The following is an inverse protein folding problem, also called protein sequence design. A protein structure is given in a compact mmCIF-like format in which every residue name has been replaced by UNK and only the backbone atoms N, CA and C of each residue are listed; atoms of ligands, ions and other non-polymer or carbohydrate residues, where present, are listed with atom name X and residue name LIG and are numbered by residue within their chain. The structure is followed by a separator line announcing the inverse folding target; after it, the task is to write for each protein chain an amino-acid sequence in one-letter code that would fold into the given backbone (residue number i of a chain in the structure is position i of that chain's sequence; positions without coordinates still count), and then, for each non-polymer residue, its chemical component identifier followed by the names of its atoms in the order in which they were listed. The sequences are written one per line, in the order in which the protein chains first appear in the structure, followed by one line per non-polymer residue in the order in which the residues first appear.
data_IF_969757782675
#
_entry.id   IF_969757782675
#
_cell.length_a   1.000
_cell.length_b   1.000
_cell.length_c   1.000
_cell.angle_alpha   90.00
_cell.angle_beta   90.00
_cell.angle_gamma   90.00
#
_symmetry.space_group_name_H-M   'P 1'
#
loop_
_entity.id
_entity.type
_entity.pdbx_description
1 polymer ?
#
# COMPACT_ATOMS: atom_id res chain seq x y z
N UNK A 1 5.77 -2.08 4.47
CA UNK A 1 5.02 -1.26 3.62
C UNK A 1 4.46 -1.18 2.11
N UNK A 2 3.40 -0.94 1.33
CA UNK A 2 3.33 -0.45 -0.24
C UNK A 2 2.57 0.80 -0.07
N UNK A 3 2.93 1.62 -1.19
CA UNK A 3 1.79 2.50 -1.40
C UNK A 3 2.08 2.76 -2.96
N UNK A 4 1.23 3.65 -3.83
CA UNK A 4 1.61 3.50 -5.13
C UNK A 4 2.40 4.72 -5.47
N UNK A 5 2.04 6.11 -5.19
CA UNK A 5 3.20 6.91 -4.93
C UNK A 5 4.00 6.95 -4.10
N UNK A 6 5.23 7.85 -4.64
CA UNK A 6 6.15 7.73 -3.97
C UNK A 6 6.00 8.92 -2.31
N UNK A 7 6.73 8.19 -1.47
CA UNK A 7 7.22 8.74 -0.03
C UNK A 7 7.53 10.52 -0.68
N UNK A 8 6.82 11.40 -0.31
CA UNK A 8 7.64 12.84 -0.63
C UNK A 8 9.10 12.63 0.21
N UNK A 9 10.32 13.60 -0.86
CA UNK A 9 11.83 13.98 -0.34
C UNK A 9 12.48 12.19 -0.32
N UNK A 10 11.23 11.35 -1.02
CA UNK A 10 12.45 9.93 -0.87
C UNK A 10 13.28 10.41 -1.75
N UNK A 11 13.54 10.82 -2.83
CA UNK A 11 14.25 11.08 -4.07
C UNK A 11 16.14 11.26 -3.25
N UNK A 12 15.97 12.17 -2.06
CA UNK A 12 16.97 12.64 -1.35
C UNK A 12 17.84 11.30 -0.65
N UNK A 13 17.51 10.34 -0.52
CA UNK A 13 17.87 9.12 0.43
C UNK A 13 18.35 8.03 -1.27
N UNK A 14 18.30 8.77 -2.29
CA UNK A 14 18.96 7.47 -3.20
C UNK A 14 19.89 8.48 -3.95
N UNK A 15 20.20 7.99 -5.50
CA UNK A 15 20.75 7.99 -6.53
C UNK A 15 20.38 9.84 -7.33
N UNK A 16 19.76 10.96 -6.60
CA UNK A 16 19.41 11.67 -7.28
C UNK A 16 19.45 12.46 -8.45
N UNK A 17 21.14 12.22 -8.97
CA UNK A 17 21.74 12.66 -9.78
C UNK A 17 21.13 11.65 -11.02
N UNK A 18 21.18 10.33 -11.02
CA UNK A 18 20.89 9.44 -11.88
C UNK A 18 19.55 9.30 -12.25
N UNK A 19 18.76 9.33 -11.08
CA UNK A 19 17.22 10.14 -11.29
C UNK A 19 16.81 11.20 -12.42
N UNK A 20 17.41 12.18 -11.95
CA UNK A 20 17.40 13.82 -12.67
C UNK A 20 17.81 13.62 -14.18
N UNK A 21 18.88 12.35 -14.03
CA UNK A 21 19.58 12.41 -15.53
C UNK A 21 18.65 11.33 -16.70
N UNK A 22 18.16 10.83 -16.07
CA UNK A 22 16.51 10.02 -16.78
C UNK A 22 15.39 10.64 -16.97
N UNK A 23 15.05 11.57 -15.79
CA UNK A 23 13.90 11.60 -15.72
C UNK A 23 13.95 13.61 -15.14
N UNK A 24 14.58 14.52 -16.14
CA UNK A 24 14.63 15.74 -15.69
C UNK A 24 13.84 16.94 -15.12
N UNK A 25 12.84 16.58 -15.89
CA UNK A 25 11.24 16.90 -15.54
C UNK A 25 10.86 17.01 -13.88
N UNK A 26 11.57 16.17 -13.57
CA UNK A 26 11.60 15.94 -11.49
C UNK A 26 12.15 17.08 -11.24
N UNK A 27 13.02 17.70 -11.44
CA UNK A 27 13.51 18.79 -10.89
C UNK A 27 12.82 19.66 -10.53
N UNK A 28 12.15 20.47 -11.37
CA UNK A 28 11.39 20.83 -11.08
C UNK A 28 10.04 20.99 -9.86
N UNK A 29 9.61 19.76 -9.78
CA UNK A 29 8.83 19.21 -9.11
C UNK A 29 9.06 19.00 -7.53
N UNK A 30 10.38 18.28 -7.57
CA UNK A 30 11.55 18.59 -6.31
C UNK A 30 11.37 19.78 -5.45
N UNK A 31 12.19 20.65 -6.26
CA UNK A 31 12.40 22.42 -6.09
C UNK A 31 11.31 22.47 -5.38
N UNK A 32 9.95 22.36 -5.88
CA UNK A 32 8.39 23.06 -5.82
C UNK A 32 7.55 22.13 -4.30
N UNK A 33 8.86 20.85 -4.11
CA UNK A 33 7.83 19.66 -2.96
C UNK A 33 6.93 19.00 -3.77
N UNK A 34 7.00 18.80 -4.88
CA UNK A 34 5.39 18.35 -5.56
C UNK A 34 5.68 16.52 -5.92
N UNK A 35 7.05 16.34 -6.00
CA UNK A 35 6.77 15.00 -6.50
C UNK A 35 6.63 14.40 -5.16
N UNK A 36 5.89 13.28 -5.33
CA UNK A 36 5.56 11.92 -4.29
C UNK A 36 4.67 12.50 -3.40
N UNK A 37 3.57 11.86 -2.05
CA UNK A 37 2.91 12.37 -1.39
C UNK A 37 3.79 12.56 0.11
N UNK A 38 2.90 13.48 0.72
CA UNK A 38 2.93 14.28 1.96
C UNK A 38 2.42 13.07 3.00
N UNK A 39 1.27 12.81 3.20
CA UNK A 39 0.59 11.69 3.59
C UNK A 39 1.71 10.22 4.02
N UNK A 40 2.13 9.60 2.65
CA UNK A 40 2.93 9.01 2.53
C UNK A 40 4.69 8.63 3.56
N UNK A 41 4.80 9.98 3.27
CA UNK A 41 6.18 10.70 4.08
C UNK A 41 5.91 10.52 5.19
N UNK A 42 4.63 11.17 6.07
CA UNK A 42 4.19 11.15 7.32
C UNK A 42 4.48 9.58 7.91
N UNK A 43 3.38 8.73 6.96
CA UNK A 43 3.76 7.18 7.28
C UNK A 43 5.09 6.09 7.41
N UNK A 44 6.04 7.00 6.55
CA UNK A 44 7.18 5.84 6.28
C UNK A 44 8.30 6.37 7.30
N UNK A 45 7.79 8.13 8.09
CA UNK A 45 8.66 8.59 9.23
C UNK A 45 8.35 7.97 10.50
N UNK A 46 6.34 7.61 10.65
CA UNK A 46 5.79 7.37 12.00
C UNK A 46 6.46 5.78 11.98
N UNK A 47 6.24 4.77 11.16
CA UNK A 47 5.86 2.88 10.56
C UNK A 47 7.23 2.92 10.63
N UNK A 48 8.33 3.60 10.33
CA UNK A 48 9.55 2.87 9.77
C UNK A 48 9.89 1.39 9.34
N UNK A 49 9.33 1.09 8.55
CA UNK A 49 8.89 -0.07 8.08
C UNK A 49 10.40 -0.77 7.58
N UNK A 50 10.61 -2.03 7.71
CA UNK A 50 12.08 -2.66 6.88
C UNK A 50 12.42 -2.56 5.40
N UNK A 51 11.02 -2.19 4.73
CA UNK A 51 10.82 -2.27 3.18
C UNK A 51 9.44 -1.25 3.04
N UNK A 52 9.50 -0.38 2.13
CA UNK A 52 8.61 0.11 1.48
C UNK A 52 8.56 0.21 -0.21
N UNK A 53 7.86 -0.29 -0.59
CA UNK A 53 7.58 -0.26 -2.08
C UNK A 53 6.48 0.48 -2.68
N UNK A 54 6.99 1.45 -3.89
CA UNK A 54 6.12 1.92 -4.53
C UNK A 54 6.32 1.75 -6.10
N UNK A 55 5.19 2.65 -7.30
CA UNK A 55 5.76 2.53 -8.18
C UNK A 55 5.05 4.15 -8.85
N UNK A 56 4.10 4.23 -9.68
CA UNK A 56 3.39 5.41 -10.36
C UNK A 56 4.44 5.99 -11.30
N UNK A 57 5.66 6.81 -10.93
CA UNK A 57 6.69 7.29 -11.74
C UNK A 57 7.28 6.76 -12.71
N UNK A 58 6.93 5.65 -13.33
CA UNK A 58 7.85 4.90 -14.09
C UNK A 58 8.73 4.57 -14.22
N UNK A 59 9.89 4.60 -13.23
CA UNK A 59 11.05 4.02 -13.12
C UNK A 59 11.87 3.14 -11.93
N UNK A 60 12.61 2.27 -12.38
CA UNK A 60 13.41 2.02 -11.38
C UNK A 60 13.84 2.80 -9.73
N UNK A 61 13.78 2.96 -8.43
CA UNK A 61 14.41 3.71 -8.21
C UNK A 61 14.89 3.08 -6.79
N UNK A 62 16.04 3.25 -6.16
CA UNK A 62 16.42 2.35 -4.65
C UNK A 62 16.19 3.93 -4.33
N UNK A 63 16.40 3.66 -2.76
CA UNK A 63 16.78 4.44 -1.88
C UNK A 63 16.63 3.48 -0.18
N UNK A 64 17.55 4.21 0.87
CA UNK A 64 17.80 4.21 2.19
C UNK A 64 17.28 4.95 3.45
N UNK A 65 16.93 4.82 3.82
CA UNK A 65 16.23 5.84 4.74
C UNK A 65 16.55 5.30 6.13
N UNK A 66 17.52 6.10 6.74
CA UNK A 66 17.84 6.13 8.08
C UNK A 66 17.13 6.70 8.87
N UNK A 67 16.94 6.02 9.86
CA UNK A 67 16.04 6.58 11.24
C UNK A 67 16.92 6.80 12.39
N UNK A 68 16.96 7.73 12.51
CA UNK A 68 18.36 7.95 13.99
C UNK A 68 17.17 8.28 15.17
N UNK A 69 16.88 7.68 16.41
CA UNK A 69 16.36 8.00 17.58
C UNK A 69 17.37 9.16 18.29
N UNK A 70 16.20 9.83 18.33
CA UNK A 70 17.34 11.07 19.00
C UNK A 70 17.42 11.06 20.39
N UNK A 71 16.83 9.84 20.62
CA UNK A 71 17.30 9.29 22.26
C UNK A 71 18.11 8.15 22.28
N UNK A 72 19.39 8.12 23.22
CA UNK A 72 20.24 7.68 23.50
C UNK A 72 20.86 6.88 22.65
N UNK A 73 22.45 6.98 22.37
CA UNK A 73 23.39 6.59 21.49
C UNK A 73 24.08 4.93 21.29
N UNK A 74 22.54 3.71 21.67
CA UNK A 74 22.52 2.06 22.13
C UNK A 74 21.57 1.75 21.05
N UNK A 75 20.54 2.52 20.56
CA UNK A 75 19.31 1.77 19.77
C UNK A 75 20.22 1.64 18.21
N UNK A 76 20.03 -0.11 17.82
CA UNK A 76 20.14 -0.41 16.57
C UNK A 76 19.96 0.90 15.73
N UNK A 77 20.51 0.98 14.78
CA UNK A 77 20.36 1.79 13.42
C UNK A 77 19.17 1.26 12.70
N UNK A 78 18.12 1.94 12.74
CA UNK A 78 16.55 1.48 12.06
C UNK A 78 16.90 1.99 10.88
N UNK A 79 16.88 1.22 9.52
CA UNK A 79 16.81 2.05 8.16
C UNK A 79 15.48 1.18 7.37
N UNK A 80 14.73 2.10 6.63
CA UNK A 80 14.07 1.67 5.65
C UNK A 80 14.77 1.27 4.09
N UNK A 81 14.37 0.19 3.72
CA UNK A 81 15.12 0.06 2.31
C UNK A 81 13.50 0.35 1.43
N UNK A 82 13.77 1.51 0.44
CA UNK A 82 12.78 2.13 -0.65
C UNK A 82 13.47 1.38 -1.68
N UNK A 83 12.36 0.56 -2.55
CA UNK A 83 12.42 0.40 -4.01
C UNK A 83 11.48 1.00 -4.76
N UNK A 84 11.30 1.83 -5.81
CA UNK A 84 10.31 1.64 -7.06
C UNK A 84 10.68 0.60 -8.32
N UNK A 85 9.28 0.62 -8.75
CA UNK A 85 9.82 -0.17 -10.31
C UNK A 85 8.84 0.44 -11.31
N UNK A 86 9.31 0.16 -12.44
CA UNK A 86 8.78 0.57 -13.40
C UNK A 86 7.49 0.17 -14.13
N UNK A 87 7.12 0.60 -14.80
CA UNK A 87 5.64 0.21 -15.73
C UNK A 87 6.01 -1.61 -16.56
N UNK A 88 4.90 -2.34 -16.46
CA UNK A 88 5.45 -3.41 -16.89
C UNK A 88 5.14 -3.18 -18.51
N UNK A 89 6.51 -3.01 -19.34
CA UNK A 89 6.42 -2.66 -20.64
C UNK A 89 8.05 -3.53 -21.09
N UNK A 90 7.91 -3.70 -22.43
CA UNK A 90 9.18 -4.36 -22.82
C UNK A 90 10.55 -3.80 -22.14
N UNK A 91 11.60 -4.23 -22.05
CA UNK A 91 12.69 -3.39 -21.87
C UNK A 91 12.91 -2.48 -20.53
N UNK A 92 11.55 -2.64 -19.99
CA UNK A 92 11.75 -2.16 -18.48
C UNK A 92 11.47 -2.86 -16.83
N UNK A 93 12.47 -1.65 -15.98
CA UNK A 93 12.64 -2.76 -14.72
C UNK A 93 11.48 -2.98 -14.00
N UNK A 94 10.55 -3.50 -14.41
CA UNK A 94 9.26 -3.82 -13.66
C UNK A 94 8.97 -4.79 -12.31
N UNK A 95 10.06 -5.70 -12.47
CA UNK A 95 9.64 -6.54 -11.49
C UNK A 95 10.72 -6.81 -11.12
N UNK A 96 11.15 -6.87 -9.56
CA UNK A 96 12.43 -7.93 -8.70
C UNK A 96 12.08 -8.50 -7.78
N UNK A 97 12.37 -9.59 -7.41
CA UNK A 97 12.39 -10.54 -6.84
C UNK A 97 13.01 -10.46 -5.77
N UNK A 98 12.67 -10.40 -4.72
CA UNK A 98 13.16 -10.62 -3.43
C UNK A 98 13.47 -11.28 -2.38
N UNK A 99 14.18 -12.18 -1.82
CA UNK A 99 14.34 -13.11 -0.55
C UNK A 99 14.10 -12.47 0.25
N UNK A 100 13.27 -12.72 1.38
CA UNK A 100 13.05 -12.48 2.86
C UNK A 100 12.69 -13.81 3.64
N UNK A 101 14.16 -13.59 4.68
CA UNK A 101 14.05 -14.87 5.66
C UNK A 101 12.73 -15.17 6.06
N UNK A 102 12.48 -16.47 5.71
CA UNK A 102 11.32 -17.37 6.61
C UNK A 102 11.95 -18.43 7.56
N UNK A 103 11.21 -18.70 8.57
CA UNK A 103 11.41 -19.76 9.46
C UNK A 103 10.63 -21.04 8.88
N UNK A 104 11.27 -21.85 8.65
CA UNK A 104 10.51 -23.16 7.16
C UNK A 104 9.62 -24.17 8.28
N UNK A 105 9.95 -23.80 9.57
CA UNK A 105 8.99 -24.49 10.57
C UNK A 105 7.53 -24.21 10.24
N UNK A 106 7.40 -22.95 9.69
CA UNK A 106 6.03 -21.95 9.74
C UNK A 106 5.83 -22.30 8.17
N UNK A 107 4.00 -22.67 8.55
CA UNK A 107 3.46 -22.72 7.52
C UNK A 107 3.30 -21.27 6.66
N UNK A 108 3.49 -21.16 4.98
CA UNK A 108 3.17 -19.57 4.10
C UNK A 108 1.95 -19.37 3.88
N UNK A 109 0.96 -19.24 4.87
CA UNK A 109 -0.25 -19.04 4.98
C UNK A 109 -0.79 -17.65 5.08
N UNK A 110 -1.76 -17.21 4.22
CA UNK A 110 -2.54 -15.71 4.15
C UNK A 110 -3.24 -15.34 5.51
N UNK A 111 -3.08 -14.34 6.60
CA UNK A 111 -3.61 -14.51 7.94
C UNK A 111 -4.20 -12.68 7.76
N UNK A 112 -5.19 -12.30 8.13
CA UNK A 112 -6.11 -11.20 8.85
C UNK A 112 -4.63 -10.67 10.18
N UNK A 113 -4.59 -8.91 9.73
CA UNK A 113 -3.56 -8.60 11.13
C UNK A 113 -5.02 -8.04 11.79
N UNK A 114 -4.77 -8.63 12.94
CA UNK A 114 -5.57 -8.36 14.00
C UNK A 114 -5.97 -7.45 14.42
N UNK A 115 -4.73 -6.15 14.50
CA UNK A 115 -4.91 -5.01 14.77
C UNK A 115 -5.62 -3.87 13.60
N UNK A 116 -5.62 -4.24 12.26
CA UNK A 116 -6.15 -3.83 11.35
C UNK A 116 -7.53 -3.76 11.15
N UNK A 117 -7.89 -5.99 11.74
CA UNK A 117 -9.18 -5.77 11.77
C UNK A 117 -10.04 -5.55 12.72
N UNK A 118 -9.48 -4.62 14.08
CA UNK A 118 -9.85 -4.18 15.28
C UNK A 118 -10.55 -2.35 14.83
N UNK A 119 -9.18 -2.01 14.07
CA UNK A 119 -9.09 -0.74 13.63
C UNK A 119 -10.39 -0.69 12.76
N UNK A 120 -10.64 -1.83 11.55
CA UNK A 120 -12.06 -1.35 10.71
C UNK A 120 -13.22 -1.55 11.63
N UNK A 121 -13.48 -2.53 12.54
CA UNK A 121 -14.39 -2.62 13.74
C UNK A 121 -14.96 -1.25 14.30
N UNK A 122 -13.36 -0.94 15.07
CA UNK A 122 -13.73 0.34 15.64
C UNK A 122 -14.16 1.82 14.74
N UNK A 123 -13.95 1.98 13.58
CA UNK A 123 -13.99 2.96 12.59
C UNK A 123 -15.23 2.50 11.62
N UNK A 124 -16.14 1.30 11.79
CA UNK A 124 -16.94 1.22 10.81
C UNK A 124 -18.34 2.36 10.96
N UNK A 125 -18.44 2.93 12.36
CA UNK A 125 -19.23 3.87 12.70
C UNK A 125 -19.03 5.41 11.45
N UNK A 126 -17.51 5.28 11.26
CA UNK A 126 -16.98 6.85 10.46
C UNK A 126 -16.89 6.49 8.96
N UNK A 127 -18.00 5.19 8.29
CA UNK A 127 -17.91 4.72 6.98
C UNK A 127 -18.93 5.66 6.65
N UNK A 128 -18.51 6.54 5.13
CA UNK A 128 -19.83 6.83 4.64
C UNK A 128 -19.81 6.75 3.30
N UNK A 129 -20.57 6.81 2.66
CA UNK A 129 -21.19 6.47 0.84
C UNK A 129 -21.26 7.45 0.63
N UNK A 130 -21.44 8.25 1.30
CA UNK A 130 -22.13 10.03 -0.03
C UNK A 130 -20.59 10.57 -0.07
N UNK A 131 -21.01 11.18 -1.68
CA UNK A 131 -20.44 11.97 -2.19
C UNK A 131 -19.92 13.30 -1.39
N UNK A 132 -20.47 13.48 -0.14
CA UNK A 132 -20.33 14.86 0.52
C UNK A 132 -19.45 14.84 1.24
N UNK A 133 -18.35 16.02 1.18
CA UNK A 133 -17.26 16.52 2.41
C UNK A 133 -17.47 16.22 3.48
N UNK A 134 -17.20 14.73 4.09
CA UNK A 134 -17.01 14.19 5.57
C UNK A 134 -15.70 14.54 6.02
N UNK A 135 -15.56 14.75 7.83
CA UNK A 135 -14.61 15.35 8.41
C UNK A 135 -14.93 14.45 9.25
N UNK A 136 -13.42 13.43 9.26
CA UNK A 136 -13.25 12.64 10.18
C UNK A 136 -12.64 12.97 11.37
N UNK A 137 -13.01 12.68 12.86
CA UNK A 137 -12.36 12.90 13.91
C UNK A 137 -11.38 13.18 14.07
N UNK A 138 -10.65 14.14 14.20
CA UNK A 138 -9.03 14.92 14.93
C UNK A 138 -8.50 14.86 16.23
N UNK A 139 -7.44 14.88 16.42
CA UNK A 139 -7.03 15.11 17.97
C UNK A 139 -7.63 16.86 18.51
N UNK A 140 -7.49 17.56 17.57
CA UNK A 140 -8.80 18.84 18.35
C UNK A 140 -10.40 18.53 18.48
N UNK A 141 -11.20 17.14 18.43
CA UNK A 141 -11.92 17.13 18.40
C UNK A 141 -12.65 16.20 19.89
N UNK A 142 -13.96 16.05 20.19
CA UNK A 142 -14.30 15.39 21.87
C UNK A 142 -14.29 14.55 21.68
N UNK A 143 -14.69 14.00 20.03
CA UNK A 143 -14.94 12.49 19.98
C UNK A 143 -13.37 11.42 19.75
N UNK A 144 -13.47 10.51 20.15
CA UNK A 144 -12.10 9.41 19.76
C UNK A 144 -11.63 9.72 18.52
N UNK A 145 -10.51 9.92 18.57
CA UNK A 145 -9.95 10.26 16.66
C UNK A 145 -8.09 9.13 16.77
N UNK A 146 -8.40 8.37 18.25
CA UNK A 146 -6.62 7.66 18.21
C UNK A 146 -7.71 6.41 18.54
N UNK A 147 -7.59 5.73 17.03
CA UNK A 147 -8.01 4.13 17.14
C UNK A 147 -7.41 3.03 17.18
N UNK A 148 -6.12 3.05 17.67
CA UNK A 148 -5.20 2.61 18.13
C UNK A 148 -5.29 1.42 19.40
N UNK A 149 -5.51 -0.01 18.84
CA UNK A 149 -6.73 -0.96 19.43
C UNK A 149 -6.15 -1.16 20.97
N UNK A 150 -7.39 -1.40 21.78
CA UNK A 150 -6.44 -2.40 23.36
C UNK A 150 -6.13 -3.25 23.27
N UNK A 151 -5.91 -4.52 24.05
CA UNK A 151 -5.71 -5.39 24.17
C UNK A 151 -7.09 -6.16 24.56
N UNK A 152 -7.86 -5.72 24.69
CA UNK A 152 -9.33 -6.27 24.98
C UNK A 152 -10.08 -5.93 24.25
N UNK A 153 -10.15 -4.76 23.09
CA UNK A 153 -10.65 -4.49 21.62
C UNK A 153 -10.32 -5.35 20.94
N UNK A 154 -9.24 -6.00 21.08
CA UNK A 154 -8.27 -7.04 19.97
C UNK A 154 -8.53 -8.72 20.28
N UNK A 155 -8.80 -8.50 21.71
CA UNK A 155 -9.75 -9.75 22.16
C UNK A 155 -10.61 -10.24 21.91
N UNK A 156 -11.50 -8.73 21.85
CA UNK A 156 -13.40 -9.06 20.96
C UNK A 156 -13.25 -9.71 19.81
N UNK A 157 -12.51 -8.73 19.23
CA UNK A 157 -12.30 -9.04 17.54
C UNK A 157 -11.48 -10.52 17.61
N UNK A 158 -11.03 -10.78 17.67
CA UNK A 158 -10.28 -12.62 17.90
C UNK A 158 -11.29 -13.30 18.05
N UNK A 159 -12.16 -13.27 18.81
CA UNK A 159 -13.41 -14.14 19.09
C UNK A 159 -14.34 -13.80 18.03
N UNK A 160 -14.22 -12.84 17.36
CA UNK A 160 -15.64 -13.37 16.28
C UNK A 160 -14.74 -13.67 15.12
N UNK A 161 -13.77 -13.92 15.08
CA UNK A 161 -13.17 -14.84 14.10
C UNK A 161 -12.85 -16.27 15.08
N UNK A 162 -13.54 -16.58 15.93
CA UNK A 162 -12.96 -18.26 16.90
C UNK A 162 -11.24 -18.36 16.86
N UNK A 163 -10.80 -17.01 16.92
CA UNK A 163 -9.22 -17.20 17.12
C UNK A 163 -8.55 -17.94 16.21
N UNK A 164 -8.95 -18.02 15.13
CA UNK A 164 -8.39 -17.97 13.36
C UNK A 164 -8.51 -16.88 12.30
N UNK A 165 -7.40 -16.52 12.56
CA UNK A 165 -7.47 -15.32 11.57
C UNK A 165 -6.59 -15.69 10.16
N UNK A 166 -6.73 -17.11 9.85
CA UNK A 166 -6.22 -17.41 8.38
C UNK A 166 -7.46 -17.26 7.29
N UNK A 167 -6.96 -16.81 6.38
CA UNK A 167 -7.80 -16.22 5.17
C UNK A 167 -8.06 -17.30 4.41
N UNK A 168 -9.55 -17.92 4.17
CA UNK A 168 -9.67 -18.69 3.48
C UNK A 168 -9.68 -19.07 2.08
N UNK A 169 -8.86 -20.19 1.83
CA UNK A 169 -8.64 -20.21 0.03
C UNK A 169 -9.94 -20.53 -0.82
N UNK A 170 -10.79 -19.58 -0.75
CA UNK A 170 -12.17 -19.67 -1.03
C UNK A 170 -12.11 -18.54 -2.72
N UNK A 171 -10.89 -18.47 -3.16
CA UNK A 171 -10.98 -17.08 -3.93
C UNK A 171 -11.83 -17.17 -5.20
N UNK A 172 -13.10 -16.58 -5.03
CA UNK A 172 -13.98 -16.44 -6.55
C UNK A 172 -13.13 -15.31 -7.74
N UNK A 173 -13.65 -15.23 -9.18
CA UNK A 173 -13.37 -14.68 -9.75
C UNK A 173 -15.13 -13.67 -10.21
N UNK A 174 -15.21 -12.95 -9.60
CA UNK A 174 -15.92 -12.03 -10.09
C UNK A 174 -16.65 -11.09 -11.48
N UNK A 175 -17.44 -11.21 -12.38
CA UNK A 175 -17.33 -10.89 -13.33
C UNK A 175 -18.57 -9.74 -13.03
N UNK A 176 -18.82 -8.34 -13.19
CA UNK A 176 -19.17 -7.03 -13.22
C UNK A 176 -19.31 -7.04 -11.78
N UNK A 177 -18.06 -6.40 -11.37
CA UNK A 177 -18.23 -6.16 -10.15
C UNK A 177 -18.72 -4.60 -9.43
N UNK A 178 -19.25 -3.69 -10.71
CA UNK A 178 -20.35 -2.49 -10.47
C UNK A 178 -21.42 -2.73 -9.87
N UNK A 179 -22.15 -3.95 -9.81
CA UNK A 179 -23.72 -4.44 -10.27
C UNK A 179 -24.18 -5.65 -8.97
N UNK A 180 -22.94 -5.73 -8.10
CA UNK A 180 -23.35 -6.97 -7.31
C UNK A 180 -22.46 -6.90 -6.02
N UNK A 181 -22.64 -7.21 -5.03
CA UNK A 181 -21.73 -7.75 -3.71
C UNK A 181 -20.87 -8.78 -4.31
N UNK A 182 -19.81 -8.44 -3.69
CA UNK A 182 -18.93 -9.77 -3.40
C UNK A 182 -19.13 -10.80 -2.79
N UNK A 183 -19.52 -12.05 -2.46
CA UNK A 183 -20.46 -13.28 -1.56
C UNK A 183 -18.80 -12.85 -0.52
N UNK A 184 -17.26 -13.26 -0.60
CA UNK A 184 -16.72 -13.19 0.12
C UNK A 184 -16.17 -11.68 0.90
N UNK A 185 -16.44 -10.68 0.69
CA UNK A 185 -16.48 -9.30 0.75
C UNK A 185 -17.93 -9.21 2.01
N UNK A 186 -19.19 -9.81 1.41
CA UNK A 186 -20.26 -9.61 2.38
C UNK A 186 -20.02 -10.51 3.67
N UNK A 187 -19.41 -11.91 3.85
CA UNK A 187 -19.06 -12.78 4.61
C UNK A 187 -18.00 -12.50 5.32
N UNK A 188 -16.82 -11.87 5.18
CA UNK A 188 -16.01 -10.96 5.79
C UNK A 188 -16.51 -9.65 6.55
N UNK A 189 -17.71 -9.20 6.05
CA UNK A 189 -18.11 -7.77 6.84
C UNK A 189 -19.12 -8.37 7.91
N UNK A 190 -19.68 -8.95 7.11
CA UNK A 190 -20.98 -10.01 8.79
C UNK A 190 -19.74 -10.63 9.60
N UNK A 191 -18.79 -11.24 9.46
CA UNK A 191 -18.45 -11.69 10.33
C UNK A 191 -17.44 -10.73 11.63
N UNK A 192 -17.15 -9.50 10.64
CA UNK A 192 -16.06 -8.34 11.56
C UNK A 192 -17.23 -7.52 11.91
N UNK A 193 -18.84 -7.77 12.05
CA UNK A 193 -19.71 -6.93 12.03
C UNK A 193 -19.61 -5.25 11.64
N UNK A 194 -19.06 -5.57 10.56
CA UNK A 194 -18.99 -4.15 9.94
C UNK A 194 -20.12 -3.98 8.45
N UNK A 195 -20.53 -2.72 7.96
CA UNK A 195 -20.75 -2.82 7.14
C UNK A 195 -20.43 -3.04 5.49
N UNK A 196 -21.09 -3.72 4.59
CA UNK A 196 -20.45 -3.67 3.31
C UNK A 196 -20.56 -2.57 2.19
N UNK A 197 -19.94 -1.95 2.40
CA UNK A 197 -19.65 -0.80 1.35
C UNK A 197 -20.23 -0.54 0.24
N UNK A 198 -20.44 -1.49 -0.41
CA UNK A 198 -21.20 -1.81 -2.01
C UNK A 198 -22.66 -2.10 -1.69
N UNK A 199 -22.69 -3.11 -0.58
CA UNK A 199 -24.12 -3.23 -0.46
C UNK A 199 -25.10 -2.19 -0.03
N UNK A 200 -24.33 -1.50 1.16
CA UNK A 200 -24.74 0.24 1.38
C UNK A 200 -25.11 0.97 0.36
N UNK A 201 -23.94 0.93 -0.89
CA UNK A 201 -24.38 2.04 -2.22
C UNK A 201 -25.75 1.67 -2.76
N UNK A 202 -25.57 -0.10 -2.82
CA UNK A 202 -26.31 -0.58 -3.65
C UNK A 202 -27.75 -0.59 -2.47
N UNK A 203 -28.27 -0.12 -1.74
CA UNK A 203 -29.42 0.03 -0.90
C UNK A 203 -29.89 -1.84 -0.52
N UNK A 204 -28.94 -2.49 -0.91
CA UNK A 204 -29.09 -4.06 -0.43
C UNK A 204 -29.48 -4.41 1.04
N UNK A 205 -28.39 -3.52 1.66
CA UNK A 205 -28.01 -3.61 3.22
C UNK A 205 -29.14 -3.41 4.13
N UNK A 206 -29.87 -4.18 5.01
CA UNK A 206 -30.81 -4.32 5.01
C UNK A 206 -30.43 -4.55 6.91
N UNK A 207 -30.15 -3.09 7.82
CA UNK A 207 -30.12 -3.82 9.61
C UNK A 207 -31.08 -4.70 9.90
N UNK A 208 -31.89 -5.13 9.41
CA UNK A 208 -33.14 -5.48 9.81
C UNK A 208 -33.19 -6.90 10.42
N UNK A 209 -32.51 -7.76 11.28
CA UNK A 209 -32.68 -8.06 12.46
C UNK A 209 -31.88 -7.87 13.58
N UNK A 210 -31.60 -6.79 14.12
CA UNK A 210 -31.38 -6.28 15.47
C UNK A 210 -32.68 -5.38 15.88
N UNK A 211 -33.23 -5.84 16.72
CA UNK A 211 -34.13 -5.17 17.85
C UNK A 211 -35.25 -4.01 17.40
N UNK A 212 -36.40 -4.75 16.73
CA UNK A 212 -37.78 -3.75 17.08
C UNK A 212 -38.00 -3.78 18.65
N UNK A 213 -37.88 -2.81 19.60
CA UNK A 213 -38.02 -2.41 20.98
C UNK A 213 -37.00 -1.94 21.54
N UNK A 214 -37.34 -0.32 21.24
CA UNK A 214 -37.07 0.75 21.90
C UNK A 214 -36.98 2.75 21.57
N UNK A 215 -38.04 3.43 22.12
CA UNK A 215 -38.18 4.50 21.95
C UNK A 215 -36.73 5.01 22.64
N UNK A 216 -36.77 5.81 22.35
CA UNK A 216 -36.28 7.68 22.68
C UNK A 216 -35.27 7.45 23.95
N UNK A 217 -33.78 7.76 23.67
CA UNK A 217 -33.03 8.43 24.00
C UNK A 217 -31.56 8.35 24.48
N UNK A 218 -30.71 8.96 23.80
CA UNK A 218 -29.00 9.25 24.34
C UNK A 218 -27.85 7.67 23.85
N UNK A 219 -27.83 7.90 22.68
CA UNK A 219 -26.55 7.00 22.37
C UNK A 219 -25.29 7.93 23.14
N UNK A 220 -24.66 7.20 23.85
CA UNK A 220 -23.08 6.97 23.17
C UNK A 220 -22.79 5.69 24.57
N UNK A 221 -23.03 5.20 25.43
CA UNK A 221 -22.04 4.39 25.95
C UNK A 221 -22.65 2.65 26.52
N UNK A 222 -24.27 2.66 26.17
CA UNK A 222 -24.53 1.47 26.49
C UNK A 222 -24.70 -0.02 25.75
N UNK A 223 -23.97 0.05 24.31
CA UNK A 223 -24.04 -0.54 23.26
C UNK A 223 -22.84 -2.15 23.86
N UNK A 224 -21.92 -1.28 24.55
CA UNK A 224 -21.11 -2.21 24.74
C UNK A 224 -20.93 -3.36 25.49
N UNK A 225 -22.11 -3.24 26.21
CA UNK A 225 -21.83 -4.45 27.71
C UNK A 225 -23.04 -5.18 27.97
N UNK A 226 -23.86 -5.39 26.83
CA UNK A 226 -25.33 -5.86 27.05
C UNK A 226 -25.42 -6.86 26.38
N UNK A 227 -24.79 -8.17 25.79
CA UNK A 227 -24.84 -9.12 24.93
C UNK A 227 -24.30 -9.99 25.35
N UNK A 228 -23.34 -10.31 26.66
CA UNK A 228 -22.76 -11.34 27.11
C UNK A 228 -23.35 -12.17 27.93
N UNK A 229 -24.69 -12.76 27.35
CA UNK A 229 -25.15 -13.97 27.76
C UNK A 229 -25.75 -14.48 26.91
N UNK A 230 -25.60 -15.79 26.21
CA UNK A 230 -25.82 -16.94 25.95
C UNK A 230 -24.85 -18.11 26.04
N UNK A 231 -26.36 -18.60 27.53
CA UNK A 231 -26.24 -20.05 27.89
C UNK A 231 -25.89 -21.17 26.69
N UNK A 232 -24.98 -21.96 27.60
CA UNK A 232 -24.72 -23.25 27.28
C UNK A 232 -26.20 -24.21 26.74
N UNK A 233 -26.25 -24.72 25.59
CA UNK A 233 -26.71 -25.89 25.48
C UNK A 233 -26.26 -26.57 24.77
N UNK A 234 -25.35 -28.10 24.77
CA UNK A 234 -24.77 -29.49 24.42
C UNK A 234 -26.41 -29.60 23.04
N UNK A 235 -26.30 -30.49 21.84
CA UNK A 235 -26.82 -31.32 21.44
C UNK A 235 -25.82 -31.98 20.26
N UNK A 236 -25.48 -33.19 19.92
CA UNK A 236 -25.02 -34.10 18.84
C UNK A 236 -26.14 -34.38 17.91
N UNK A 237 -26.21 -34.78 16.68
CA UNK A 237 -24.97 -35.80 15.59
C UNK A 237 -25.32 -35.53 14.38
N UNK A 238 -24.62 -35.68 13.53
CA UNK A 238 -24.80 -36.93 12.20
C UNK A 238 -23.36 -36.35 11.17
N UNK A 239 -22.97 -37.50 10.44
CA UNK A 239 -21.49 -37.78 9.77
C UNK A 239 -22.39 -38.11 8.55
N UNK A 240 -21.93 -37.23 7.03
CA UNK A 240 -21.69 -37.91 5.93
C UNK A 240 -19.88 -37.63 5.50
N UNK A 241 -19.68 -38.83 5.28
CA UNK A 241 -18.51 -38.84 4.35
C UNK A 241 -18.52 -38.91 2.79
N UNK A 242 -17.81 -38.26 2.37
CA UNK A 242 -17.62 -37.71 0.72
C UNK A 242 -16.40 -37.77 0.16
N UNK A 243 -15.58 -39.56 0.21
CA UNK A 243 -14.46 -39.93 -1.00
C UNK A 243 -13.33 -38.74 -1.29
N UNK A 244 -12.25 -39.15 -0.96
CA UNK A 244 -10.56 -38.57 -1.25
C UNK A 244 -10.10 -39.45 -2.67
N UNK A 245 -10.11 -39.01 -4.07
CA UNK A 245 -9.78 -39.57 -4.86
C UNK A 245 -8.42 -39.21 -5.22
N UNK A 246 -7.35 -39.66 -5.40
CA UNK A 246 -5.63 -39.51 -5.49
C UNK A 246 -4.79 -38.61 -6.58
N UNK A 247 -4.58 -37.43 -6.04
CA UNK A 247 -3.80 -36.66 -7.36
C UNK A 247 -2.30 -37.05 -7.25
N UNK A 248 -1.77 -37.85 -8.37
CA UNK A 248 -0.43 -38.06 -8.17
C UNK A 248 0.28 -36.97 -8.33
N UNK A 249 1.49 -36.98 -7.74
CA UNK A 249 2.45 -36.14 -7.80
C UNK A 249 3.16 -35.08 -8.50
N UNK A 250 2.62 -33.94 -9.35
CA UNK A 250 3.40 -33.26 -10.05
C UNK A 250 4.89 -33.00 -9.65
N UNK A 251 5.87 -34.02 -10.27
CA UNK A 251 7.34 -33.53 -9.96
C UNK A 251 7.69 -32.02 -11.49
N UNK A 252 8.30 -31.04 -11.06
CA UNK A 252 9.07 -30.42 -11.20
C UNK A 252 10.43 -30.46 -11.45
N UNK A 253 11.13 -30.51 -12.37
CA UNK A 253 12.40 -30.35 -13.22
C UNK A 253 13.42 -29.60 -12.53
N UNK A 254 14.37 -30.28 -11.96
CA UNK A 254 15.51 -29.49 -11.04
C UNK A 254 15.82 -28.09 -11.84
N UNK A 255 15.97 -27.24 -11.14
CA UNK A 255 17.04 -26.07 -11.96
C UNK A 255 18.59 -26.40 -11.94
N UNK A 256 18.86 -25.95 -13.10
CA UNK A 256 19.94 -25.63 -13.17
C UNK A 256 20.98 -24.68 -12.74
N UNK A 257 21.41 -25.40 -11.74
CA UNK A 257 22.58 -24.62 -10.93
C UNK A 257 23.86 -24.80 -11.97
N UNK A 258 24.32 -23.39 -12.13
CA UNK A 258 25.92 -22.91 -12.35
C UNK A 258 26.32 -22.83 -11.10
N UNK A 259 26.96 -23.73 -10.07
CA UNK A 259 27.51 -23.52 -9.42
C UNK A 259 29.03 -22.95 -9.71
N UNK A 260 29.12 -21.26 -8.69
CA UNK A 260 29.92 -21.46 -7.82
C UNK A 260 30.06 -20.09 -7.36
N UNK A 261 29.74 -19.92 -6.33
CA UNK A 261 30.70 -19.01 -5.26
C UNK A 261 30.06 -18.50 -3.74
N UNK A 262 30.70 -18.97 -3.23
CA UNK A 262 30.56 -18.84 -1.28
C UNK A 262 31.24 -17.71 -1.25
N UNK A 263 30.80 -17.05 0.20
CA UNK A 263 31.29 -15.86 0.59
C UNK A 263 31.07 -14.19 0.63
N UNK A 264 29.86 -13.80 1.27
CA UNK A 264 29.49 -12.79 1.94
C UNK A 264 30.01 -11.55 1.64
N UNK A 265 29.07 -10.45 1.01
CA UNK A 265 28.66 -9.26 0.89
C UNK A 265 27.98 -8.66 1.69
N UNK A 266 27.14 -8.08 2.33
CA UNK A 266 25.78 -7.15 2.42
C UNK A 266 25.63 -5.85 1.31
N UNK A 267 26.94 -5.72 0.23
CA UNK A 267 26.47 -4.67 -0.57
C UNK A 267 25.76 -4.69 -1.91
N UNK A 268 24.76 -5.80 -2.16
CA UNK A 268 24.55 -6.09 -3.83
C UNK A 268 23.34 -5.33 -3.96
N UNK A 269 22.62 -4.51 -3.01
CA UNK A 269 21.38 -3.50 -3.52
C UNK A 269 22.26 -2.04 -4.63
N UNK A 270 23.35 -2.11 -4.56
CA UNK A 270 23.84 -0.46 -4.63
C UNK A 270 24.82 -1.29 -6.16
N UNK A 271 25.31 -2.24 -6.49
CA UNK A 271 26.41 -2.83 -7.56
C UNK A 271 25.73 -3.11 -8.76
N UNK A 272 24.57 -2.72 -9.35
CA UNK A 272 24.30 -2.95 -10.35
C UNK A 272 23.84 -1.70 -11.59
N UNK A 273 24.22 -0.90 -10.81
CA UNK A 273 24.39 0.54 -11.59
C UNK A 273 25.82 1.14 -11.97
N UNK A 274 26.56 0.06 -13.10
CA UNK A 274 28.02 0.40 -14.04
C UNK A 274 28.34 -1.10 -14.57
N UNK A 275 27.67 -0.60 -15.96
CA UNK A 275 28.73 -1.20 -16.79
C UNK A 275 27.57 -1.42 -17.91
N UNK A 276 27.88 0.06 -18.90
CA UNK A 276 27.74 0.06 -20.43
C UNK A 276 28.95 0.90 -20.25
N UNK A 277 29.73 -0.48 -21.15
CA UNK A 277 31.39 0.06 -22.45
C UNK A 277 30.44 0.66 -23.65
N UNK A 278 31.21 1.49 -23.67
CA UNK A 278 30.80 2.04 -25.05
C UNK A 278 31.85 1.71 -26.15
N UNK A 279 31.61 1.43 -27.16
CA UNK A 279 32.45 0.81 -29.07
C UNK A 279 33.43 2.00 -28.62
N UNK A 280 34.70 2.40 -28.74
CA UNK A 280 35.53 3.01 -29.63
C UNK A 280 35.31 2.79 -31.15
N UNK A 281 35.44 3.66 -32.03
CA UNK A 281 36.31 3.91 -32.94
C UNK A 281 36.58 5.59 -32.99
N UNK A 282 37.98 5.19 -33.00
CA UNK A 282 38.92 6.13 -33.96
C UNK A 282 38.79 6.03 -35.37
N UNK A 283 39.18 6.79 -36.53
CA UNK A 283 39.49 8.23 -36.22
C UNK A 283 39.45 9.05 -38.07
N UNK A 284 40.01 10.07 -37.92
CA UNK A 284 40.47 10.78 -39.35
C UNK A 284 39.31 11.86 -40.21
N UNK A 285 39.85 12.93 -40.13
CA UNK A 285 39.80 13.99 -41.59
C UNK A 285 38.46 15.24 -41.41
N UNK A 286 39.03 15.98 -41.14
CA UNK A 286 39.37 17.50 -41.76
C UNK A 286 38.30 18.26 -42.39
N UNK A 287 37.61 18.87 -42.54
CA UNK A 287 38.16 20.23 -43.05
C UNK A 287 36.70 21.68 -42.84
N UNK A 288 37.11 22.87 -42.99
CA UNK A 288 36.35 23.95 -42.67
C UNK A 288 35.18 24.16 -44.08
N UNK A 289 34.57 24.79 -43.08
CA UNK A 289 33.74 26.15 -44.00
C UNK A 289 32.89 26.74 -43.48
N UNK A 290 32.96 27.88 -44.08
CA UNK A 290 32.75 29.34 -42.98
C UNK A 290 30.97 29.64 -43.36
N UNK A 291 30.13 30.23 -43.30
CA UNK A 291 28.90 31.42 -43.17
C UNK A 291 27.67 30.64 -43.69
N UNK A 292 26.42 31.32 -42.36
CA UNK A 292 25.36 32.03 -43.09
C UNK A 292 24.54 32.42 -41.97
N UNK A 293 24.62 33.48 -41.88
CA UNK A 293 23.15 33.81 -40.62
C UNK A 293 22.01 33.65 -41.65
N UNK A 294 20.96 32.89 -41.40
CA UNK A 294 19.74 33.43 -41.06
C UNK A 294 18.60 33.64 -40.19
N UNK A 295 18.16 34.53 -39.94
CA UNK A 295 17.44 35.76 -39.04
C UNK A 295 15.62 35.11 -39.63
N UNK A 296 15.21 34.22 -38.76
CA UNK A 296 13.44 34.56 -39.35
C UNK A 296 12.87 34.47 -38.17
N UNK A 297 12.33 35.75 -38.24
CA UNK A 297 11.11 36.13 -37.07
C UNK A 297 10.20 34.81 -36.51
N UNK A 298 9.76 34.62 -35.40
CA UNK A 298 8.68 34.67 -34.96
C UNK A 298 7.38 33.92 -35.88
N UNK A 299 7.06 32.71 -35.45
CA UNK A 299 5.79 32.49 -34.88
C UNK A 299 5.49 31.35 -33.05
N UNK A 300 4.65 31.88 -32.47
CA UNK A 300 4.30 31.54 -31.38
C UNK A 300 3.44 30.57 -31.64
N UNK A 301 3.48 28.88 -31.34
CA UNK A 301 2.97 27.73 -31.26
C UNK A 301 2.79 27.40 -29.43
N UNK A 302 2.08 27.86 -29.15
CA UNK A 302 1.64 28.13 -27.88
C UNK A 302 1.48 26.01 -27.51
N UNK A 303 2.24 25.02 -27.27
CA UNK A 303 2.45 23.79 -27.36
C UNK A 303 1.95 23.64 -25.54
N UNK A 304 0.28 23.20 -25.65
CA UNK A 304 -0.36 22.70 -24.46
C UNK A 304 0.64 21.35 -23.79
N UNK A 305 1.00 21.65 -22.77
CA UNK A 305 1.66 21.42 -21.48
C UNK A 305 0.36 20.16 -21.43
N UNK A 306 0.28 18.87 -21.29
CA UNK A 306 -0.54 17.99 -21.15
C UNK A 306 -0.05 17.81 -19.12
N UNK A 307 -0.90 18.96 -18.77
CA UNK A 307 -0.49 18.53 -17.03
C UNK A 307 -1.29 17.12 -16.47
N UNK A 308 -0.48 15.82 -15.86
CA UNK A 308 -1.04 14.94 -15.31
C UNK A 308 -2.10 15.51 -14.18
N UNK A 309 -4.07 15.94 -14.84
CA UNK A 309 -4.82 15.39 -14.01
C UNK A 309 -4.72 14.40 -12.42
N UNK A 310 -4.16 15.34 -11.13
CA UNK A 310 -4.10 14.58 -9.96
C UNK A 310 -6.05 14.51 -9.44
N UNK A 311 -6.57 13.83 -8.88
CA UNK A 311 -8.17 13.96 -8.71
C UNK A 311 -8.15 14.69 -7.13
N UNK A 312 -6.88 15.43 -6.53
CA UNK A 312 -7.06 15.83 -5.28
C UNK A 312 -6.07 17.08 -4.98
N UNK A 313 -6.10 18.26 -5.68
CA UNK A 313 -5.45 19.26 -5.59
C UNK A 313 -6.61 20.66 -5.28
N UNK A 314 -6.57 20.87 -4.01
CA UNK A 314 -7.46 21.90 -3.16
C UNK A 314 -6.30 23.29 -3.08
N UNK A 315 -6.18 24.04 -4.38
CA UNK A 315 -5.56 25.77 -3.90
C UNK A 315 -6.24 26.47 -2.25
N UNK A 316 -5.04 25.94 -1.33
CA UNK A 316 -5.43 27.11 -0.25
C UNK A 316 -4.62 28.17 -0.65
N UNK A 317 -6.03 29.30 -0.74
CA UNK A 317 -5.58 30.30 -0.92
C UNK A 317 -5.14 31.28 0.28
N UNK A 318 -3.73 31.54 0.38
CA UNK A 318 -3.44 32.61 1.49
C UNK A 318 -3.98 33.90 1.19
N UNK A 319 -4.59 33.86 2.74
CA UNK A 319 -5.43 35.68 2.97
C UNK A 319 -4.49 35.95 4.06
N UNK A 320 -3.48 36.25 3.96
CA UNK A 320 -2.83 37.28 4.82
C UNK A 320 -2.78 38.60 4.14
N UNK A 321 -3.56 39.90 4.64
CA UNK A 321 -3.72 41.08 4.54
C UNK A 321 -4.72 42.07 5.02
N UNK A 322 -4.80 42.34 6.32
CA UNK A 322 -4.49 43.51 6.64
C UNK A 322 -5.15 43.51 8.19
#
# INVERSE_FOLDING_TARGET
MLSHDWPQGIENYGNLKQLLKYKPFFETDIKEGKLGSKPTRELLDELKPKYWFSAHLHCKFAAIVNHTSDDNEEIEKRFTKFLSLDKCLPKKRFLQILDVPHDNSKSIDLMYDLEWLSILHLTNHLLNTNSNMYYLPGPTASERYDFTPTEEEKTAVLNMFSHDLRIPNNFITLENYKSKTNPQTTNFCEKLCIDDPLALLLGQWSRSNLTENEHEMDSTFSSFLNSTVCSNNEDEIENKSSEKLPMSPFILPEPKNDSTYSNINENSFLNNCSNITTPNKSDEDLQQSQDADVNIEVNNITTKTKCLKRRNYQQTYDNDCE
#
